data_IF_543291891762
#
_entry.id   IF_543291891762
#
_cell.length_a   1.000
_cell.length_b   1.000
_cell.length_c   1.000
_cell.angle_alpha   90.00
_cell.angle_beta   90.00
_cell.angle_gamma   90.00
#
_symmetry.space_group_name_H-M   'P 1'
#
loop_
_entity.id
_entity.type
_entity.pdbx_description
1 polymer ?
#
# COMPACT_ATOMS: atom_id res chain seq x y z
N UNK A 1 19.51 9.24 31.25
CA UNK A 1 18.12 8.45 31.68
C UNK A 1 17.40 9.05 30.81
N UNK A 2 16.62 8.40 29.45
CA UNK A 2 15.22 9.82 28.68
C UNK A 2 13.67 8.72 29.05
N UNK A 3 13.30 9.32 29.87
CA UNK A 3 12.17 8.46 30.67
C UNK A 3 11.13 8.44 28.90
N UNK A 4 11.11 7.27 28.30
CA UNK A 4 10.27 6.79 27.55
C UNK A 4 8.89 6.13 27.97
N UNK A 5 8.33 6.99 28.90
CA UNK A 5 6.68 6.85 29.04
C UNK A 5 5.92 7.11 27.68
N UNK A 6 6.06 6.71 26.60
CA UNK A 6 5.74 7.14 25.60
C UNK A 6 3.89 7.11 25.41
N UNK A 7 3.51 8.34 25.66
CA UNK A 7 1.93 8.29 25.97
C UNK A 7 1.06 7.89 24.99
N UNK A 8 0.76 6.78 25.86
CA UNK A 8 -0.62 5.87 24.89
C UNK A 8 -1.70 6.66 24.05
N UNK A 9 -1.22 7.11 24.01
CA UNK A 9 -2.54 8.05 23.17
C UNK A 9 -2.27 8.56 21.70
N UNK A 10 -3.33 7.82 21.35
CA UNK A 10 -3.70 7.89 19.73
C UNK A 10 -3.26 9.68 19.15
N UNK A 11 -2.43 9.77 18.48
CA UNK A 11 -2.42 10.93 17.81
C UNK A 11 -1.36 11.00 16.80
N UNK A 12 -1.52 12.08 15.52
CA UNK A 12 -0.74 12.43 14.51
C UNK A 12 0.70 12.90 15.04
N UNK A 13 1.76 12.27 13.95
CA UNK A 13 3.10 12.72 14.41
C UNK A 13 3.85 12.56 13.17
N UNK A 14 5.03 13.54 12.93
CA UNK A 14 5.63 13.57 11.65
C UNK A 14 6.87 12.90 11.66
N UNK A 15 7.36 11.84 11.03
CA UNK A 15 8.27 10.95 10.27
C UNK A 15 8.73 11.33 9.58
N UNK A 16 9.85 10.63 9.39
CA UNK A 16 10.23 10.50 7.73
C UNK A 16 9.91 9.99 6.94
N UNK A 17 8.33 9.30 6.86
CA UNK A 17 7.48 8.96 6.10
C UNK A 17 6.55 9.90 5.86
N UNK A 18 6.67 11.18 6.60
CA UNK A 18 5.17 11.96 6.74
C UNK A 18 4.12 12.06 7.79
N UNK A 19 2.77 12.36 7.74
CA UNK A 19 2.12 12.28 8.96
C UNK A 19 1.59 10.73 9.34
N UNK A 20 1.90 10.38 10.19
CA UNK A 20 1.73 8.95 10.86
C UNK A 20 1.52 8.90 11.70
N UNK A 21 0.22 7.99 11.91
CA UNK A 21 -0.73 7.20 13.28
C UNK A 21 0.70 7.02 14.32
N UNK A 22 -0.02 7.40 15.43
CA UNK A 22 1.26 7.64 16.56
C UNK A 22 0.66 5.28 16.76
N UNK A 23 2.12 4.87 17.42
CA UNK A 23 2.16 3.23 17.50
C UNK A 23 2.06 2.73 16.32
N UNK A 24 1.92 3.04 15.29
CA UNK A 24 2.25 2.52 13.55
C UNK A 24 2.50 3.14 12.71
N UNK A 25 2.96 2.19 11.49
CA UNK A 25 3.84 2.36 10.26
C UNK A 25 2.59 3.28 9.47
N UNK A 26 1.58 3.08 9.99
CA UNK A 26 0.32 3.81 8.99
C UNK A 26 0.56 5.41 8.44
N UNK A 27 0.58 6.11 7.54
CA UNK A 27 0.70 7.22 7.38
C UNK A 27 -1.13 7.64 7.12
N UNK A 28 -1.19 9.02 7.05
CA UNK A 28 -2.47 9.71 6.56
C UNK A 28 -2.54 9.45 5.40
N UNK A 29 -1.45 9.51 4.22
CA UNK A 29 -1.73 8.81 2.93
C UNK A 29 -2.17 7.63 2.86
N UNK A 30 -1.72 6.83 2.99
CA UNK A 30 -2.47 5.32 3.58
C UNK A 30 -3.74 4.86 3.55
N UNK A 31 -4.43 6.64 4.36
CA UNK A 31 -5.52 6.28 5.25
C UNK A 31 -6.53 7.03 3.61
N UNK A 32 -5.64 8.27 3.26
CA UNK A 32 -6.13 8.59 2.24
C UNK A 32 -6.90 8.33 0.82
N UNK A 33 -5.91 7.07 0.32
CA UNK A 33 -5.91 6.52 -0.68
C UNK A 33 -8.09 5.53 -0.69
N UNK A 34 -7.98 5.15 1.02
CA UNK A 34 -9.29 4.50 0.72
C UNK A 34 -10.50 5.56 0.88
N UNK A 35 -10.11 6.70 1.92
CA UNK A 35 -11.61 7.91 2.10
C UNK A 35 -11.65 8.58 0.16
N UNK A 36 -10.80 8.67 -0.20
CA UNK A 36 -10.85 9.13 -1.51
C UNK A 36 -11.47 8.00 -2.76
N UNK A 37 -11.47 7.11 -2.40
CA UNK A 37 -12.24 6.13 -3.01
C UNK A 37 -13.44 5.80 -2.52
N UNK A 38 -13.84 6.52 -1.23
CA UNK A 38 -14.91 6.62 -0.45
C UNK A 38 -15.44 5.18 0.19
N UNK A 39 -14.49 4.32 0.41
CA UNK A 39 -14.97 3.11 1.54
C UNK A 39 -14.74 4.35 2.67
N UNK A 40 -15.97 3.15 3.82
CA UNK A 40 -16.20 3.33 4.66
C UNK A 40 -14.91 3.56 5.80
N UNK A 41 -15.11 4.69 6.75
CA UNK A 41 -14.22 4.64 7.98
C UNK A 41 -13.94 2.92 8.36
N UNK A 42 -14.91 2.24 9.55
CA UNK A 42 -14.80 1.06 9.51
C UNK A 42 -14.34 -0.47 8.89
N UNK A 43 -14.38 -0.24 7.44
CA UNK A 43 -13.63 -0.71 6.33
C UNK A 43 -12.19 -0.75 6.60
N UNK A 44 -11.81 0.86 6.59
CA UNK A 44 -10.49 1.51 6.47
C UNK A 44 -9.52 1.33 8.34
N UNK A 45 -10.23 0.74 8.76
CA UNK A 45 -9.84 0.56 10.43
C UNK A 45 -9.78 -0.94 10.48
N UNK A 46 -10.86 -1.86 10.03
CA UNK A 46 -10.18 -2.76 9.59
C UNK A 46 -9.16 -3.55 9.04
N UNK A 47 -9.09 -3.10 7.84
CA UNK A 47 -8.02 -3.26 6.50
C UNK A 47 -6.37 -3.12 7.44
N UNK A 48 -6.71 -1.90 7.78
CA UNK A 48 -5.16 -1.82 8.82
C UNK A 48 -5.00 -1.81 10.14
N UNK A 49 -6.37 -2.39 10.72
CA UNK A 49 -6.21 -2.74 11.74
C UNK A 49 -6.18 -2.19 13.04
N UNK A 50 -6.39 -0.56 13.37
CA UNK A 50 -6.53 0.29 13.62
C UNK A 50 -7.31 -0.09 15.01
N UNK A 51 -6.86 0.49 15.87
CA UNK A 51 -7.83 0.75 17.18
C UNK A 51 -8.94 1.84 16.92
N UNK A 52 -10.23 1.61 17.52
CA UNK A 52 -10.69 2.92 17.24
C UNK A 52 -10.52 4.49 17.52
N UNK A 53 -9.67 4.70 18.50
CA UNK A 53 -9.20 5.59 19.00
C UNK A 53 -8.08 6.28 17.93
N UNK A 54 -6.90 5.19 17.14
CA UNK A 54 -6.75 5.58 16.31
C UNK A 54 -7.15 5.59 15.04
N UNK A 55 -8.08 5.14 13.90
CA UNK A 55 -9.13 6.00 13.10
C UNK A 55 -9.51 6.75 13.69
N UNK A 56 -10.27 7.27 14.24
CA UNK A 56 -11.14 8.31 14.50
C UNK A 56 -10.19 9.67 15.09
N UNK A 57 -8.96 9.59 15.29
CA UNK A 57 -7.87 10.86 15.67
C UNK A 57 -7.36 10.93 14.24
N UNK A 58 -6.95 9.98 13.18
CA UNK A 58 -6.47 10.39 12.10
C UNK A 58 -7.42 11.12 10.92
N UNK A 59 -9.08 10.63 11.19
CA UNK A 59 -10.45 11.31 10.58
C UNK A 59 -10.29 12.78 10.90
N UNK A 60 -10.05 13.15 12.20
CA UNK A 60 -10.19 13.77 12.79
C UNK A 60 -9.11 15.46 12.31
N UNK A 61 -8.31 14.40 12.28
CA UNK A 61 -6.73 15.55 11.76
C UNK A 61 -6.89 15.86 10.28
N UNK A 62 -7.12 14.71 9.70
CA UNK A 62 -7.50 15.00 8.19
C UNK A 62 -8.63 15.89 7.91
N UNK A 63 -9.71 16.07 8.88
CA UNK A 63 -11.10 17.13 8.88
C UNK A 63 -10.41 18.38 8.80
N UNK A 64 -9.84 18.25 10.46
CA UNK A 64 -9.21 19.81 10.30
C UNK A 64 -8.14 20.38 9.43
N UNK A 65 -7.40 19.72 9.08
CA UNK A 65 -6.10 20.38 8.02
C UNK A 65 -6.41 19.74 6.41
N UNK A 66 -7.26 19.37 6.29
CA UNK A 66 -7.78 19.00 4.53
C UNK A 66 -6.76 19.61 3.68
N UNK A 67 -6.64 21.11 4.05
CA UNK A 67 -6.08 21.21 2.95
C UNK A 67 -4.48 20.80 2.77
N UNK A 68 -3.81 21.11 3.45
CA UNK A 68 -2.40 20.82 3.78
C UNK A 68 -2.17 19.22 3.83
N UNK A 69 -3.05 18.72 4.57
CA UNK A 69 -3.30 16.75 4.07
C UNK A 69 -3.46 16.55 2.80
N UNK A 70 -4.01 16.94 1.94
CA UNK A 70 -4.48 16.99 0.11
C UNK A 70 -3.09 17.44 -0.15
N UNK A 71 -2.86 18.53 0.23
CA UNK A 71 -1.37 18.73 -0.86
C UNK A 71 -0.35 18.04 -0.48
N UNK A 72 -0.11 17.23 0.84
CA UNK A 72 0.83 16.51 0.90
C UNK A 72 0.97 15.08 0.23
N UNK A 73 -1.01 14.82 0.60
CA UNK A 73 -0.95 13.59 -0.40
C UNK A 73 -0.78 13.58 -2.52
N UNK A 74 -1.25 14.39 -2.73
CA UNK A 74 -0.64 14.45 -4.40
C UNK A 74 0.55 14.53 -4.47
N UNK A 75 1.40 15.28 -3.64
CA UNK A 75 3.21 15.23 -3.56
C UNK A 75 3.21 13.42 -4.17
N UNK A 76 2.90 12.69 -3.09
CA UNK A 76 3.40 11.67 -2.17
C UNK A 76 2.78 10.21 -3.85
N UNK A 77 1.87 11.03 -4.27
CA UNK A 77 1.52 9.81 -5.30
C UNK A 77 1.99 10.25 -6.32
N UNK A 78 2.24 11.53 -6.71
CA UNK A 78 3.00 12.33 -8.06
C UNK A 78 4.45 11.69 -7.94
N UNK A 79 5.63 11.19 -6.60
CA UNK A 79 6.60 10.68 -6.13
C UNK A 79 6.36 9.15 -6.88
N UNK A 80 5.45 8.32 -6.04
CA UNK A 80 5.58 7.41 -6.22
C UNK A 80 5.44 6.71 -7.87
N UNK A 81 4.58 7.43 -8.58
CA UNK A 81 4.19 7.43 -9.92
C UNK A 81 5.47 7.27 -10.51
N UNK A 82 6.34 8.84 -10.49
CA UNK A 82 7.68 8.80 -11.12
C UNK A 82 8.31 7.66 -10.20
N UNK A 83 8.54 7.02 -9.77
CA UNK A 83 9.54 5.55 -8.89
C UNK A 83 9.36 4.46 -9.51
N UNK A 84 7.70 4.35 -9.18
CA UNK A 84 7.75 3.22 -10.18
C UNK A 84 7.61 3.61 -11.49
N UNK A 85 7.38 4.30 -12.68
CA UNK A 85 7.71 4.37 -13.97
C UNK A 85 9.30 4.39 -14.32
N UNK A 86 9.86 4.45 -13.57
CA UNK A 86 11.72 5.22 -13.31
C UNK A 86 11.70 3.32 -13.29
N UNK A 87 11.82 2.35 -12.19
CA UNK A 87 11.73 1.45 -12.09
C UNK A 87 11.34 0.31 -13.19
N UNK A 88 10.07 0.50 -13.65
CA UNK A 88 9.70 -0.35 -14.76
C UNK A 88 10.34 -0.19 -16.32
N UNK A 89 10.96 1.35 -16.33
CA UNK A 89 11.79 1.39 -17.48
C UNK A 89 12.99 0.61 -17.89
N UNK A 90 13.56 0.31 -16.06
CA UNK A 90 15.12 0.24 -15.77
C UNK A 90 15.17 -1.38 -15.59
N UNK A 91 14.14 -1.78 -15.24
CA UNK A 91 13.80 -3.07 -15.37
C UNK A 91 12.99 -4.05 -16.54
N UNK A 92 12.61 -3.13 -17.42
CA UNK A 92 11.97 -3.76 -18.79
C UNK A 92 12.68 -4.83 -19.14
N UNK A 93 13.76 -4.67 -20.05
CA UNK A 93 14.74 -5.62 -20.58
C UNK A 93 15.15 -6.74 -19.30
N UNK A 94 15.31 -6.72 -18.32
CA UNK A 94 15.47 -8.03 -17.31
C UNK A 94 14.42 -8.73 -17.04
N UNK A 95 13.13 -8.15 -17.25
CA UNK A 95 11.98 -8.99 -16.85
C UNK A 95 11.73 -9.45 -18.32
N UNK A 96 11.67 -8.98 -19.45
CA UNK A 96 11.49 -9.84 -20.44
C UNK A 96 12.62 -10.83 -21.02
N UNK A 97 13.74 -10.82 -20.43
CA UNK A 97 14.80 -11.60 -20.24
C UNK A 97 14.47 -13.10 -19.05
N UNK A 98 14.20 -12.66 -18.67
CA UNK A 98 13.33 -13.30 -17.17
C UNK A 98 12.03 -14.27 -17.82
N UNK A 99 11.72 -13.47 -18.55
CA UNK A 99 10.12 -14.48 -18.85
C UNK A 99 10.41 -15.05 -20.32
N UNK A 100 11.46 -15.24 -20.86
CA UNK A 100 12.25 -16.39 -21.80
C UNK A 100 12.79 -17.33 -20.99
N UNK A 101 13.43 -17.32 -19.85
CA UNK A 101 14.31 -18.54 -19.27
C UNK A 101 13.43 -19.66 -18.87
N UNK A 102 13.69 -20.46 -19.55
CA UNK A 102 12.85 -22.34 -19.01
C UNK A 102 13.13 -22.28 -17.80
N UNK A 103 12.08 -23.16 -17.10
CA UNK A 103 12.43 -23.36 -15.92
C UNK A 103 13.97 -24.60 -15.37
N UNK A 104 13.92 -23.76 -14.11
CA UNK A 104 14.93 -24.50 -13.38
C UNK A 104 15.19 -26.45 -13.67
N UNK A 105 15.99 -26.54 -14.12
CA UNK A 105 16.37 -28.55 -13.84
C UNK A 105 15.78 -29.06 -13.55
N UNK A 106 15.26 -30.10 -13.29
CA UNK A 106 14.39 -30.78 -12.57
C UNK A 106 13.18 -30.48 -11.78
N UNK A 107 12.35 -29.18 -12.14
CA UNK A 107 11.17 -28.51 -12.10
C UNK A 107 10.30 -28.46 -12.70
N UNK A 108 10.39 -29.19 -14.08
CA UNK A 108 9.52 -29.25 -15.29
C UNK A 108 8.44 -29.09 -14.45
N UNK A 109 7.75 -30.77 -14.48
CA UNK A 109 6.68 -30.73 -13.96
C UNK A 109 6.01 -30.20 -12.92
N UNK A 110 6.66 -29.13 -12.21
CA UNK A 110 5.91 -28.63 -10.79
C UNK A 110 5.65 -27.11 -11.85
N UNK A 111 6.42 -27.04 -12.46
CA UNK A 111 6.34 -25.35 -13.62
C UNK A 111 4.95 -25.67 -14.45
N UNK A 112 4.63 -27.28 -14.88
CA UNK A 112 3.74 -27.30 -15.66
C UNK A 112 2.46 -26.89 -14.93
N UNK A 113 2.35 -27.50 -13.51
CA UNK A 113 1.15 -27.52 -12.82
C UNK A 113 1.15 -25.79 -12.76
N UNK A 114 1.81 -25.43 -12.66
CA UNK A 114 1.51 -23.73 -12.21
C UNK A 114 0.97 -22.91 -13.29
N UNK A 115 1.67 -23.46 -14.55
CA UNK A 115 1.30 -22.98 -15.73
C UNK A 115 -0.53 -23.24 -15.81
N UNK A 116 -0.20 -24.72 -15.84
CA UNK A 116 -2.29 -24.67 -15.88
C UNK A 116 -2.67 -24.16 -14.47
N UNK A 117 -2.45 -24.05 -13.77
CA UNK A 117 -3.19 -23.20 -12.72
C UNK A 117 -3.89 -21.57 -12.87
N UNK A 118 -2.22 -21.28 -13.83
CA UNK A 118 -2.37 -20.06 -13.81
C UNK A 118 -3.26 -19.78 -15.04
N UNK A 119 -3.40 -20.37 -15.74
CA UNK A 119 -4.36 -20.47 -17.25
C UNK A 119 -5.80 -20.62 -16.53
N UNK A 120 -6.04 -21.37 -15.98
CA UNK A 120 -7.21 -21.61 -15.24
C UNK A 120 -7.77 -20.35 -14.55
N UNK A 121 -6.84 -19.85 -13.77
CA UNK A 121 -7.39 -18.21 -13.49
C UNK A 121 -7.51 -17.31 -14.39
N UNK A 122 -7.03 -16.91 -15.01
CA UNK A 122 -7.01 -16.23 -16.56
C UNK A 122 -8.32 -16.25 -16.80
N UNK A 123 -8.45 -17.63 -17.73
CA UNK A 123 -10.01 -17.75 -17.70
C UNK A 123 -11.39 -18.01 -17.07
N UNK A 124 -11.10 -17.86 -15.68
CA UNK A 124 -11.80 -17.36 -15.01
C UNK A 124 -12.06 -16.08 -14.84
N UNK A 125 -11.19 -15.07 -14.57
CA UNK A 125 -11.21 -13.89 -14.75
C UNK A 125 -11.99 -13.27 -15.85
N UNK A 126 -11.36 -13.19 -16.91
CA UNK A 126 -11.95 -13.69 -18.29
C UNK A 126 -13.66 -13.44 -18.76
N UNK A 127 -14.08 -14.84 -18.14
CA UNK A 127 -15.49 -15.20 -18.37
C UNK A 127 -16.41 -14.52 -17.34
N UNK A 128 -15.80 -13.53 -15.90
CA UNK A 128 -16.54 -12.98 -15.13
C UNK A 128 -16.43 -11.23 -15.80
N UNK A 129 -15.72 -11.12 -16.68
CA UNK A 129 -15.61 -9.70 -17.68
C UNK A 129 -16.41 -9.41 -18.79
#
# INVERSE_FOLDING_TARGET
MINSAANRQASIIRTERGLTISGTRITLYDVMDYLTARYPAKFIRGLFNLSDDQINVALAYIDNHRAEVEAEYQIVLNEAEELRQYYEEQNRDLIAQLSTKPPKPGMEAAWEKLQLQKAKHQAHLGSQA
#
